data_IF_827254083969
#
_entry.id   IF_827254083969
#
_cell.length_a   1.000
_cell.length_b   1.000
_cell.length_c   1.000
_cell.angle_alpha   90.00
_cell.angle_beta   90.00
_cell.angle_gamma   90.00
#
_symmetry.space_group_name_H-M   'P 1'
#
loop_
_entity.id
_entity.type
_entity.pdbx_description
1 polymer ?
#
# COMPACT_ATOMS: atom_id res chain seq x y z
N UNK A 1 8.43 12.22 -10.65
CA UNK A 1 7.86 11.35 -10.47
C UNK A 1 6.82 11.90 -9.99
N UNK A 2 5.71 11.62 -10.72
CA UNK A 2 3.87 12.11 -10.06
C UNK A 2 3.28 10.70 -10.00
N UNK A 3 2.22 10.76 -9.13
CA UNK A 3 1.25 10.00 -8.85
C UNK A 3 -0.07 10.53 -9.52
N UNK A 4 -0.88 9.71 -10.07
CA UNK A 4 -2.11 9.54 -10.57
C UNK A 4 -3.08 8.66 -9.96
N UNK A 5 -4.13 8.97 -9.23
CA UNK A 5 -5.03 8.03 -8.98
C UNK A 5 -6.37 8.25 -9.69
N UNK A 6 -6.57 6.91 -10.22
CA UNK A 6 -7.26 6.47 -12.09
C UNK A 6 -8.70 6.09 -10.84
N UNK A 7 -8.53 5.36 -10.59
CA UNK A 7 -9.88 4.67 -9.74
C UNK A 7 -9.66 4.52 -8.87
N UNK A 8 -11.10 4.29 -8.42
CA UNK A 8 -11.18 3.17 -6.81
C UNK A 8 -12.39 2.21 -7.21
N UNK A 9 -12.35 1.27 -6.95
CA UNK A 9 -13.29 0.27 -6.51
C UNK A 9 -13.50 -0.14 -5.58
N UNK A 10 -15.21 -0.52 -5.21
CA UNK A 10 -15.83 -0.96 -4.31
C UNK A 10 -16.11 -0.07 -3.08
N UNK A 11 -16.77 0.24 -2.50
CA UNK A 11 -18.02 0.97 -1.28
C UNK A 11 -17.77 -0.20 0.23
N UNK A 12 -17.70 0.39 1.23
CA UNK A 12 -17.52 0.07 2.67
C UNK A 12 -18.61 -0.49 3.01
N UNK A 13 -20.22 -0.05 2.65
CA UNK A 13 -21.33 -0.99 2.30
C UNK A 13 -21.23 -2.56 1.70
N UNK A 14 -20.31 -2.32 0.65
CA UNK A 14 -20.00 -3.93 -0.27
C UNK A 14 -19.35 -4.63 1.36
N UNK A 15 -17.96 -3.94 1.84
CA UNK A 15 -17.16 -4.49 2.44
C UNK A 15 -17.84 -4.91 3.88
N UNK A 16 -19.18 -4.25 4.52
CA UNK A 16 -19.41 -4.24 5.49
C UNK A 16 -20.78 -6.04 5.56
N UNK A 17 -20.95 -5.57 3.98
CA UNK A 17 -22.42 -7.13 3.64
C UNK A 17 -22.01 -7.65 3.50
N UNK A 18 -20.60 -8.44 2.44
CA UNK A 18 -19.50 -9.34 2.47
C UNK A 18 -19.73 -10.19 4.33
N UNK A 19 -18.75 -8.94 5.38
CA UNK A 19 -18.42 -9.36 6.41
C UNK A 19 -19.88 -10.14 7.30
N UNK A 20 -20.91 -9.45 6.84
CA UNK A 20 -22.72 -9.92 7.56
C UNK A 20 -22.77 -11.03 6.75
N UNK A 21 -22.76 -11.41 5.53
CA UNK A 21 -22.89 -12.72 4.95
C UNK A 21 -21.92 -14.00 5.63
N UNK A 22 -20.77 -13.64 5.91
CA UNK A 22 -19.95 -14.36 6.42
C UNK A 22 -20.23 -14.80 7.89
N UNK A 23 -21.07 -14.21 8.74
CA UNK A 23 -22.00 -14.56 9.78
C UNK A 23 -23.60 -14.49 9.63
N UNK A 24 -23.99 -14.53 8.82
CA UNK A 24 -25.52 -15.18 8.61
C UNK A 24 -26.43 -14.06 8.70
N UNK A 25 -25.98 -12.78 8.68
CA UNK A 25 -26.93 -11.74 8.43
C UNK A 25 -27.03 -10.73 7.29
N UNK A 26 -28.28 -10.41 7.13
CA UNK A 26 -28.77 -9.75 5.86
C UNK A 26 -28.08 -8.33 5.50
N UNK A 27 -28.14 -8.14 4.51
CA UNK A 27 -26.94 -6.90 3.99
C UNK A 27 -27.97 -5.46 5.24
N UNK A 28 -27.21 -4.80 5.33
CA UNK A 28 -27.17 -3.37 6.12
C UNK A 28 -27.68 -1.95 5.29
N UNK A 29 -28.28 -1.22 5.95
CA UNK A 29 -28.35 -0.28 5.18
C UNK A 29 -27.38 1.12 5.89
N UNK A 30 -27.22 2.12 4.77
CA UNK A 30 -26.14 2.96 4.85
C UNK A 30 -24.56 3.12 5.18
N UNK A 31 -23.46 3.72 5.14
CA UNK A 31 -22.23 3.68 5.49
C UNK A 31 -22.00 3.15 6.79
N UNK A 32 -21.02 2.26 7.06
CA UNK A 32 -20.49 1.36 8.51
C UNK A 32 -19.36 3.34 8.99
N UNK A 33 -19.28 3.27 9.87
CA UNK A 33 -18.33 4.36 11.05
C UNK A 33 -17.27 3.82 10.70
N UNK A 34 -16.50 5.37 11.14
CA UNK A 34 -15.04 4.66 10.54
C UNK A 34 -14.00 4.12 11.63
N UNK A 35 -14.50 4.19 12.86
CA UNK A 35 -14.10 3.20 13.74
C UNK A 35 -14.18 1.31 13.30
N UNK A 36 -15.28 1.23 12.55
CA UNK A 36 -15.20 -0.51 12.20
C UNK A 36 -14.85 -0.31 11.07
N UNK A 37 -14.82 0.48 10.01
CA UNK A 37 -13.55 0.90 8.87
C UNK A 37 -12.21 0.37 9.26
N UNK A 38 -11.78 0.88 10.25
CA UNK A 38 -10.30 0.97 10.63
C UNK A 38 -9.85 -0.37 11.54
N UNK A 39 -11.15 -0.84 12.17
CA UNK A 39 -10.97 -2.12 12.38
C UNK A 39 -10.92 -3.48 11.66
N UNK A 40 -11.83 -3.22 10.93
CA UNK A 40 -12.02 -4.12 9.10
C UNK A 40 -10.77 -4.00 9.29
N UNK A 41 -9.98 -3.10 8.65
CA UNK A 41 -8.45 -3.06 7.70
C UNK A 41 -7.36 -3.40 9.38
N UNK A 42 -7.67 -3.10 10.02
CA UNK A 42 -6.39 -3.31 11.56
C UNK A 42 -6.48 -4.96 11.33
N UNK A 43 -7.68 -5.75 11.65
CA UNK A 43 -7.79 -7.10 11.33
C UNK A 43 -7.51 -8.04 10.27
N UNK A 44 -7.33 -6.89 9.15
CA UNK A 44 -7.18 -8.07 7.75
C UNK A 44 -7.93 -8.47 6.96
N UNK A 45 -9.66 -8.26 7.99
CA UNK A 45 -10.18 -9.46 7.49
C UNK A 45 -10.84 -9.33 5.87
N UNK A 46 -11.05 -11.01 5.60
CA UNK A 46 -10.69 -10.93 3.73
C UNK A 46 -12.19 -10.01 3.08
N UNK A 47 -12.87 -9.27 3.64
CA UNK A 47 -14.10 -8.00 3.06
C UNK A 47 -13.24 -7.27 2.48
N UNK A 48 -12.22 -6.62 3.28
CA UNK A 48 -11.25 -5.23 2.78
C UNK A 48 -10.62 -5.64 0.94
N UNK A 49 -10.80 -6.78 1.12
CA UNK A 49 -10.42 -7.32 -0.35
C UNK A 49 -11.05 -6.47 -1.44
N UNK A 50 -12.26 -5.92 -1.08
CA UNK A 50 -13.27 -6.02 -2.23
C UNK A 50 -13.11 -4.07 -2.55
N UNK A 51 -12.07 -3.82 -1.44
CA UNK A 51 -11.76 -2.33 -2.07
C UNK A 51 -10.62 -2.37 -3.03
N UNK A 52 -10.57 -2.35 -4.46
CA UNK A 52 -9.63 -2.02 -4.90
C UNK A 52 -8.84 -0.14 -5.21
N UNK A 53 -7.79 -0.06 -5.54
CA UNK A 53 -6.89 0.94 -5.91
C UNK A 53 -6.77 0.83 -7.14
N UNK A 54 -6.81 1.43 -8.26
CA UNK A 54 -6.02 1.71 -9.92
C UNK A 54 -5.17 3.32 -9.76
N UNK A 55 -3.92 3.02 -9.74
CA UNK A 55 -3.15 4.43 -10.12
C UNK A 55 -1.90 4.23 -10.89
N UNK A 56 -0.88 5.10 -10.92
CA UNK A 56 -0.38 5.07 -12.16
C UNK A 56 1.14 6.27 -11.59
N UNK A 57 2.32 5.55 -11.43
CA UNK A 57 3.54 6.28 -11.35
C UNK A 57 3.63 7.14 -12.52
N UNK A 58 4.10 8.06 -13.11
CA UNK A 58 4.61 8.83 -13.96
C UNK A 58 5.93 8.76 -14.20
N UNK A 59 6.96 8.53 -14.46
CA UNK A 59 8.64 8.60 -14.77
C UNK A 59 8.88 8.08 -13.41
N UNK A 60 8.42 7.07 -13.73
CA UNK A 60 9.52 5.83 -11.86
C UNK A 60 10.56 5.54 -12.99
N UNK A 61 11.65 5.53 -11.68
CA UNK A 61 12.64 4.51 -12.10
C UNK A 61 12.41 2.95 -12.25
N UNK A 62 13.32 2.75 -13.71
CA UNK A 62 12.75 0.95 -13.84
C UNK A 62 13.16 0.26 -12.64
N UNK A 63 14.60 0.03 -12.42
CA UNK A 63 14.64 -0.67 -10.99
C UNK A 63 13.94 -0.08 -9.61
N UNK A 64 13.29 0.98 -9.45
CA UNK A 64 12.35 0.89 -8.22
C UNK A 64 10.77 0.14 -8.66
N UNK A 65 10.16 -0.18 -10.23
CA UNK A 65 9.33 -0.19 -10.86
C UNK A 65 9.75 -2.03 -10.17
N UNK A 66 10.75 -2.57 -11.07
CA UNK A 66 10.97 -4.25 -10.66
C UNK A 66 11.30 -4.48 -8.61
N UNK A 67 11.29 -3.56 -8.27
CA UNK A 67 10.68 -3.48 -6.48
C UNK A 67 9.64 -3.77 -6.53
N UNK A 68 8.63 -2.92 -7.25
CA UNK A 68 7.69 -2.90 -6.72
C UNK A 68 6.58 -4.06 -7.33
N UNK A 69 6.92 -4.54 -8.34
CA UNK A 69 6.18 -5.49 -8.79
C UNK A 69 6.67 -6.92 -8.71
N UNK A 70 7.35 -7.22 -7.41
CA UNK A 70 7.93 -8.44 -6.66
C UNK A 70 6.34 -8.60 -5.76
N UNK A 71 5.58 -7.67 -5.02
CA UNK A 71 4.13 -7.98 -4.91
C UNK A 71 2.94 -8.22 -5.64
N UNK A 72 3.17 -9.16 -5.98
CA UNK A 72 1.95 -10.09 -6.73
C UNK A 72 0.55 -10.40 -6.12
N UNK A 73 0.69 -10.73 -4.80
CA UNK A 73 -0.53 -10.93 -4.18
C UNK A 73 -1.49 -10.01 -4.05
N UNK A 74 -2.32 -10.25 -4.79
CA UNK A 74 -3.86 -9.08 -4.86
C UNK A 74 -3.63 -7.49 -5.40
N UNK A 75 -2.56 -7.78 -6.64
CA UNK A 75 -1.84 -6.55 -7.50
C UNK A 75 -1.79 -7.36 -8.46
N UNK A 76 -1.94 -6.44 -9.33
CA UNK A 76 -1.85 -6.43 -11.36
C UNK A 76 -1.08 -5.26 -11.14
N UNK A 77 0.03 -5.66 -11.71
CA UNK A 77 1.13 -4.55 -12.54
C UNK A 77 0.91 -4.28 -14.14
N UNK A 78 1.26 -2.98 -14.31
CA UNK A 78 1.40 -3.29 -15.85
C UNK A 78 2.58 -1.97 -16.09
N UNK A 79 3.61 -2.37 -16.70
CA UNK A 79 4.67 -1.54 -16.47
C UNK A 79 4.85 -1.29 -18.17
N UNK A 80 5.39 -0.07 -18.32
CA UNK A 80 5.63 0.61 -19.45
C UNK A 80 6.55 -0.53 -20.58
N UNK A 81 6.37 -1.20 -21.42
CA UNK A 81 7.73 -1.74 -21.94
C UNK A 81 8.79 -1.17 -22.72
N UNK A 82 9.55 -1.88 -22.36
CA UNK A 82 11.06 -1.68 -23.29
C UNK A 82 11.42 -2.39 -24.47
N UNK A 83 10.27 -2.68 -25.44
CA UNK A 83 10.73 -3.40 -26.43
C UNK A 83 11.09 -2.34 -27.68
N UNK A 84 12.06 -2.68 -28.49
CA UNK A 84 12.68 -1.54 -29.34
C UNK A 84 11.70 -0.68 -30.04
N UNK A 85 10.60 -1.23 -30.68
CA UNK A 85 9.08 -0.37 -31.24
C UNK A 85 9.03 0.49 -30.35
N UNK A 86 9.17 0.32 -29.10
CA UNK A 86 8.57 1.52 -28.03
C UNK A 86 9.90 2.55 -27.31
N UNK A 87 10.67 2.33 -27.79
CA UNK A 87 11.84 3.07 -27.06
C UNK A 87 12.53 3.84 -28.70
N UNK A 88 13.31 4.57 -27.81
CA UNK A 88 14.19 5.46 -29.12
C UNK A 88 15.78 5.58 -28.58
N UNK A 89 16.07 4.51 -27.79
CA UNK A 89 17.49 4.25 -27.58
C UNK A 89 17.77 2.54 -27.69
N UNK A 90 18.82 2.14 -27.50
CA UNK A 90 19.28 0.65 -27.62
C UNK A 90 18.64 -0.20 -26.51
N UNK A 91 17.99 -0.97 -26.36
CA UNK A 91 17.31 -1.52 -24.65
C UNK A 91 18.89 -2.44 -24.16
N UNK A 92 19.30 -3.05 -24.95
CA UNK A 92 20.71 -3.84 -24.20
C UNK A 92 22.17 -2.82 -23.72
N UNK A 93 21.72 -1.18 -23.88
CA UNK A 93 22.44 0.04 -23.14
C UNK A 93 21.23 0.57 -22.61
N UNK A 94 20.36 0.15 -22.02
CA UNK A 94 18.96 0.81 -21.50
C UNK A 94 19.38 0.73 -20.00
N UNK A 95 20.07 2.04 -19.26
CA UNK A 95 20.17 2.31 -17.71
C UNK A 95 18.71 1.62 -16.83
N UNK A 96 19.46 1.47 -15.91
CA UNK A 96 18.17 1.05 -15.07
C UNK A 96 17.66 2.10 -14.07
N UNK A 97 17.70 3.34 -14.19
CA UNK A 97 17.65 4.66 -13.85
C UNK A 97 16.85 5.25 -14.96
N UNK A 98 16.19 4.69 -15.98
CA UNK A 98 15.74 5.03 -16.88
C UNK A 98 14.15 4.59 -16.65
N UNK A 99 13.54 5.89 -16.82
CA UNK A 99 11.91 6.38 -16.64
C UNK A 99 10.85 5.78 -17.59
N UNK A 100 10.31 5.04 -16.42
CA UNK A 100 9.14 4.34 -17.21
C UNK A 100 7.67 4.65 -16.25
N UNK A 101 6.36 4.46 -17.13
CA UNK A 101 5.46 4.39 -16.37
C UNK A 101 4.82 3.18 -15.95
N UNK A 102 4.55 2.74 -14.92
CA UNK A 102 4.14 1.61 -14.04
C UNK A 102 3.09 2.10 -13.50
N UNK A 103 1.60 1.11 -14.07
CA UNK A 103 0.25 1.20 -13.74
C UNK A 103 0.02 0.25 -12.60
N UNK A 104 -0.60 0.24 -11.75
CA UNK A 104 -1.34 -0.42 -10.84
C UNK A 104 -2.71 -0.81 -10.50
N UNK A 105 -3.26 -2.21 -10.35
CA UNK A 105 -4.47 -2.17 -9.34
C UNK A 105 -3.99 -2.81 -8.64
N UNK A 106 -4.42 -2.72 -6.74
CA UNK A 106 -4.08 -3.55 -6.05
C UNK A 106 -5.34 -3.29 -5.20
N UNK A 107 -6.00 -4.43 -4.17
CA UNK A 107 -6.71 -4.30 -3.50
C UNK A 107 -5.95 -3.90 -2.03
N UNK A 108 -6.81 -3.71 -0.83
CA UNK A 108 -6.83 -2.69 0.38
C UNK A 108 -5.68 -3.47 1.05
N UNK A 109 -5.74 -4.97 1.00
CA UNK A 109 -4.92 -5.55 1.89
C UNK A 109 -3.51 -5.88 1.13
N UNK A 110 -3.40 -5.73 0.02
CA UNK A 110 -2.30 -5.38 -1.29
C UNK A 110 -1.53 -4.39 -0.27
N UNK A 111 -2.18 -3.10 -0.62
CA UNK A 111 -1.75 -1.71 -0.26
C UNK A 111 -0.83 -2.05 1.35
N UNK A 112 -1.67 -2.09 2.67
CA UNK A 112 -1.42 -2.78 3.42
C UNK A 112 -0.25 -3.80 3.49
N UNK A 113 0.06 -4.91 2.08
CA UNK A 113 1.03 -5.66 2.75
C UNK A 113 2.49 -5.35 2.45
N UNK A 114 1.98 -4.52 0.81
CA UNK A 114 3.55 -3.61 0.15
C UNK A 114 3.81 -3.00 1.12
N UNK A 115 2.97 -1.85 2.12
CA UNK A 115 3.80 -0.88 3.00
C UNK A 115 4.41 -1.54 4.00
N UNK A 116 4.14 -2.78 4.78
CA UNK A 116 5.15 -2.90 5.81
C UNK A 116 6.44 -3.13 5.20
N UNK A 117 6.51 -3.52 3.79
CA UNK A 117 7.81 -3.43 3.31
C UNK A 117 8.28 -2.44 3.02
N UNK A 118 7.51 -1.46 2.13
CA UNK A 118 7.98 0.04 1.72
C UNK A 118 7.98 0.70 2.28
N UNK A 119 7.78 0.75 3.73
CA UNK A 119 8.04 1.46 4.37
C UNK A 119 9.00 1.60 5.51
N UNK A 120 9.60 0.43 5.14
CA UNK A 120 11.07 -0.21 5.99
C UNK A 120 12.31 0.93 5.87
N UNK A 121 12.80 1.23 7.16
CA UNK A 121 14.35 1.74 6.86
C UNK A 121 15.34 1.20 6.43
N UNK A 122 15.10 -0.22 5.73
CA UNK A 122 15.80 -0.72 4.73
C UNK A 122 15.83 -0.97 3.29
N UNK A 123 14.55 -0.86 3.30
CA UNK A 123 14.32 -0.37 1.69
C UNK A 123 14.64 0.71 1.04
N UNK A 124 15.11 0.74 -0.76
CA UNK A 124 15.91 1.59 -0.81
C UNK A 124 15.15 2.89 -0.71
N UNK A 125 15.86 3.91 -1.05
CA UNK A 125 15.31 5.59 -0.33
C UNK A 125 14.26 6.00 -1.47
N UNK A 126 14.35 5.39 -2.56
CA UNK A 126 13.76 6.08 -3.99
C UNK A 126 12.34 5.28 -4.08
N UNK A 127 12.49 3.77 -3.58
CA UNK A 127 11.36 2.96 -3.34
C UNK A 127 10.41 3.49 -2.43
N UNK A 128 11.06 3.92 -0.79
CA UNK A 128 9.83 4.82 -0.23
C UNK A 128 9.38 6.12 -0.81
N UNK A 129 10.44 6.53 -1.22
CA UNK A 129 9.86 7.75 -1.64
C UNK A 129 8.75 7.92 -2.64
N UNK A 130 9.09 6.88 -3.56
CA UNK A 130 7.56 6.34 -4.59
C UNK A 130 6.32 5.70 -3.99
N UNK A 131 6.67 5.14 -3.17
CA UNK A 131 5.63 4.41 -2.03
C UNK A 131 4.82 5.79 -1.30
N UNK A 132 5.68 6.49 -0.22
CA UNK A 132 4.91 7.50 0.40
C UNK A 132 4.41 8.70 -0.87
N UNK A 133 4.80 8.96 -1.61
CA UNK A 133 3.96 9.64 -2.86
C UNK A 133 2.81 8.90 -3.36
N UNK A 134 2.83 8.00 -3.38
CA UNK A 134 1.40 6.94 -3.56
C UNK A 134 0.48 7.29 -2.50
N UNK A 135 0.68 6.71 -1.18
CA UNK A 135 0.36 6.81 0.13
C UNK A 135 -0.40 7.94 -0.07
N UNK A 136 0.47 9.08 -0.26
CA UNK A 136 -0.23 10.83 -0.25
C UNK A 136 -1.11 11.12 -0.66
N UNK A 137 -0.90 10.72 -2.36
CA UNK A 137 -2.10 10.61 -3.17
C UNK A 137 -3.67 10.33 -2.72
N UNK A 138 -3.33 8.57 -2.40
CA UNK A 138 -4.53 7.83 -1.48
C UNK A 138 -4.95 8.82 -0.78
N UNK A 139 -4.41 9.51 0.17
CA UNK A 139 -4.66 9.93 1.68
C UNK A 139 -5.97 10.99 1.06
N UNK A 140 -6.08 11.68 -0.22
CA UNK A 140 -6.95 12.74 -0.09
C UNK A 140 -8.59 11.73 -0.69
N UNK A 141 -8.21 10.33 -0.91
CA UNK A 141 -9.29 9.53 -1.02
C UNK A 141 -10.08 8.90 -0.10
N UNK A 142 -8.72 7.68 0.50
CA UNK A 142 -9.33 6.70 1.64
C UNK A 142 -8.15 7.08 3.15
N UNK A 143 -8.61 7.97 3.56
CA UNK A 143 -7.23 8.80 4.66
C UNK A 143 -7.60 6.97 5.45
N UNK A 144 -8.60 6.62 6.43
CA UNK A 144 -8.73 5.46 7.16
C UNK A 144 -7.32 4.09 6.84
N UNK A 145 -7.24 3.91 5.52
CA UNK A 145 -6.46 2.78 4.59
C UNK A 145 -5.15 3.20 5.10
N UNK A 146 -4.72 4.41 4.32
CA UNK A 146 -3.32 5.11 4.62
C UNK A 146 -3.30 5.31 5.74
N UNK A 147 -3.85 5.46 7.05
CA UNK A 147 -3.44 5.35 8.49
C UNK A 147 -3.33 4.04 9.16
N UNK A 148 -3.85 2.88 8.07
CA UNK A 148 -3.40 1.68 8.58
C UNK A 148 -1.83 1.10 7.81
N UNK A 149 -1.45 1.89 7.22
CA UNK A 149 -0.28 1.40 6.10
C UNK A 149 0.92 2.24 6.67
N UNK A 150 1.74 0.71 8.01
CA UNK A 150 3.03 0.98 8.72
C UNK A 150 3.66 -0.01 8.28
N UNK A 151 4.92 0.34 8.58
CA UNK A 151 6.10 -0.99 8.37
C UNK A 151 5.93 -1.80 9.18
N UNK A 152 6.54 -3.23 8.99
CA UNK A 152 6.58 -4.35 9.52
C UNK A 152 6.59 -3.76 11.28
N UNK A 153 7.75 -3.49 11.79
CA UNK A 153 7.99 -3.16 12.76
C UNK A 153 7.18 -2.19 13.34
N UNK A 154 6.41 -1.62 12.90
CA UNK A 154 4.95 -1.02 14.17
C UNK A 154 4.00 -2.12 13.90
N UNK A 155 3.76 -2.80 13.00
CA UNK A 155 2.44 -4.25 13.01
C UNK A 155 2.90 -5.04 13.74
N UNK A 156 3.77 -5.47 13.59
CA UNK A 156 4.61 -6.77 15.13
C UNK A 156 5.05 -6.49 15.91
N UNK A 157 5.90 -5.21 16.21
CA UNK A 157 6.29 -4.84 17.35
C UNK A 157 7.92 -4.86 17.42
N UNK A 158 8.73 -5.48 16.10
CA UNK A 158 9.84 -6.23 15.95
C UNK A 158 10.21 -6.35 14.34
N UNK A 159 11.39 -6.09 14.31
CA UNK A 159 11.72 -6.54 12.70
C UNK A 159 12.60 -7.76 12.90
N UNK A 160 12.22 -8.37 12.17
CA UNK A 160 12.96 -10.00 11.33
C UNK A 160 13.88 -10.22 10.27
N UNK A 161 14.01 -8.76 9.65
CA UNK A 161 15.07 -9.18 9.09
C UNK A 161 16.14 -8.84 10.14
N UNK A 162 17.30 -10.06 9.05
CA UNK A 162 18.57 -10.34 10.13
C UNK A 162 18.84 -9.34 10.89
N UNK A 163 19.42 -9.63 11.87
CA UNK A 163 19.74 -9.12 13.29
C UNK A 163 20.87 -8.28 12.95
N UNK A 164 21.91 -8.23 12.32
CA UNK A 164 22.83 -7.65 11.13
C UNK A 164 22.37 -6.14 10.28
N UNK A 165 21.12 -6.63 10.20
CA UNK A 165 20.36 -6.03 8.90
C UNK A 165 18.89 -5.14 9.59
N UNK A 166 18.89 -5.24 10.52
CA UNK A 166 17.78 -5.05 11.52
C UNK A 166 17.62 -3.73 11.39
N UNK A 167 16.09 -2.33 10.95
CA UNK A 167 16.07 -1.78 10.98
C UNK A 167 16.40 -0.86 12.35
N UNK A 168 16.29 -1.54 13.41
CA UNK A 168 16.80 -0.76 14.51
C UNK A 168 14.76 -0.03 15.15
N UNK A 169 14.49 0.41 14.68
CA UNK A 169 12.93 1.28 14.59
C UNK A 169 12.31 0.75 15.87
N UNK A 170 11.61 -0.66 16.09
CA UNK A 170 11.22 -1.34 17.06
C UNK A 170 12.26 -0.66 18.40
N UNK A 171 13.07 -0.34 18.36
CA UNK A 171 14.29 0.20 19.52
C UNK A 171 14.34 1.45 19.68
N UNK A 172 13.96 1.98 18.92
CA UNK A 172 14.18 3.86 19.21
C UNK A 172 12.88 4.38 20.02
N UNK A 173 12.98 5.59 19.90
CA UNK A 173 12.16 6.44 21.36
C UNK A 173 10.75 6.33 20.62
N UNK A 174 10.81 6.81 19.35
CA UNK A 174 9.81 7.44 18.38
C UNK A 174 8.45 6.00 18.13
N UNK A 175 8.60 4.75 18.51
CA UNK A 175 8.30 3.52 18.49
C UNK A 175 7.01 3.40 19.31
N UNK A 176 7.16 3.64 20.60
CA UNK A 176 5.94 3.91 21.42
C UNK A 176 4.78 4.59 20.68
N UNK A 177 5.28 5.86 20.81
CA UNK A 177 4.63 6.82 19.91
C UNK A 177 3.65 6.47 18.62
N UNK A 178 4.41 6.13 17.80
CA UNK A 178 3.80 5.61 16.59
C UNK A 178 3.14 4.12 16.08
N UNK A 179 3.04 3.29 17.61
CA UNK A 179 2.61 1.89 17.82
C UNK A 179 1.36 2.50 18.68
N UNK A 180 1.48 3.47 19.68
CA UNK A 180 -0.04 4.33 19.98
C UNK A 180 -0.87 4.83 19.02
N UNK A 181 -0.47 5.56 17.73
CA UNK A 181 -0.85 6.38 17.18
C UNK A 181 -1.84 5.20 16.41
N UNK A 182 -0.96 4.28 16.10
CA UNK A 182 -1.80 2.80 14.53
C UNK A 182 -2.60 2.50 15.97
N UNK A 183 -2.39 1.99 17.08
CA UNK A 183 -3.30 0.53 17.42
C UNK A 183 -4.75 1.67 18.27
N UNK A 184 -4.21 3.19 18.58
CA UNK A 184 -5.42 3.79 19.74
C UNK A 184 -6.10 5.11 19.09
N UNK A 185 -5.56 5.50 18.36
CA UNK A 185 -5.81 7.15 17.76
C UNK A 185 -6.98 6.67 16.88
N UNK A 186 -7.89 6.21 16.49
CA UNK A 186 -9.20 6.56 15.52
C UNK A 186 -9.43 8.00 15.78
N UNK A 187 -9.36 8.31 14.36
CA UNK A 187 -9.77 10.23 13.95
C UNK A 187 -11.24 9.90 14.49
N UNK A 188 -11.36 10.78 15.33
CA UNK A 188 -12.49 11.00 15.82
C UNK A 188 -12.91 9.97 17.65
N UNK A 189 -12.54 10.79 18.77
CA UNK A 189 -13.41 10.71 19.98
C UNK A 189 -14.17 11.95 19.41
#
# INVERSE_FOLDING_TARGET
MKVEILEIRGNWRQVADAARTTIGMKPGTGEPPDHWKKRMLLSEHSPIRLIEVRWRWVDIKYWVSVHLVRHHVGVIPFVRSQRPENIDYDRDEALQSALVNHEVIANAQAIINISRKRLCGLAAQETRDAWKAFLNELKKYKPILVGCCVPECIYRGYCYERPEKSCKYSRSPDFLPRLYQYRCRGFGQ
#
